data_IF_739920114928
#
_entry.id   IF_739920114928
#
_cell.length_a   1.000
_cell.length_b   1.000
_cell.length_c   1.000
_cell.angle_alpha   90.00
_cell.angle_beta   90.00
_cell.angle_gamma   90.00
#
_symmetry.space_group_name_H-M   'P 1'
#
loop_
_entity.id
_entity.type
_entity.pdbx_description
1 polymer ?
#
# COMPACT_ATOMS: atom_id res chain seq x y z
N UNK A 1 9.74 -4.23 -28.20
CA UNK A 1 9.68 -3.99 -27.28
C UNK A 1 10.42 -2.76 -26.34
N UNK A 2 11.04 -1.80 -27.17
CA UNK A 2 11.59 -0.67 -26.61
C UNK A 2 10.47 0.46 -26.25
N UNK A 3 9.59 0.51 -27.24
CA UNK A 3 8.79 1.79 -27.16
C UNK A 3 8.32 2.39 -26.22
N UNK A 4 7.73 0.84 -25.29
CA UNK A 4 6.73 1.13 -24.16
C UNK A 4 7.85 1.44 -22.67
N UNK A 5 8.65 0.82 -22.43
CA UNK A 5 9.73 1.69 -21.74
C UNK A 5 9.98 3.04 -21.74
N UNK A 6 10.07 3.32 -22.41
CA UNK A 6 10.35 5.14 -23.13
C UNK A 6 9.23 5.95 -22.55
N UNK A 7 8.11 5.46 -23.12
CA UNK A 7 7.12 6.18 -22.76
C UNK A 7 6.45 6.05 -21.21
N UNK A 8 6.79 4.70 -20.65
CA UNK A 8 6.48 4.75 -18.89
C UNK A 8 7.53 5.40 -18.45
N UNK A 9 8.99 5.67 -18.65
CA UNK A 9 9.86 6.52 -17.78
C UNK A 9 9.46 8.20 -17.76
N UNK A 10 9.36 8.16 -19.38
CA UNK A 10 8.68 9.81 -19.52
C UNK A 10 7.58 10.23 -18.76
N UNK A 11 6.62 9.16 -18.74
CA UNK A 11 5.16 9.72 -17.82
C UNK A 11 5.89 9.44 -16.37
N UNK A 12 6.96 8.47 -15.66
CA UNK A 12 7.12 8.65 -14.47
C UNK A 12 8.06 10.04 -14.33
N UNK A 13 9.04 10.57 -15.11
CA UNK A 13 9.57 11.48 -15.10
C UNK A 13 8.56 12.99 -15.07
N UNK A 14 7.78 12.95 -15.81
CA UNK A 14 6.63 14.38 -15.69
C UNK A 14 5.97 14.30 -14.60
N UNK A 15 5.54 13.15 -13.85
CA UNK A 15 4.44 12.79 -12.14
C UNK A 15 5.63 13.38 -11.66
N UNK A 16 7.05 12.82 -11.38
CA UNK A 16 7.83 13.60 -10.77
C UNK A 16 8.05 14.81 -10.31
N UNK A 17 8.32 15.70 -11.59
CA UNK A 17 8.24 16.87 -11.97
C UNK A 17 7.16 17.46 -11.08
N UNK A 18 6.13 16.69 -11.81
CA UNK A 18 4.86 17.99 -11.18
C UNK A 18 5.02 17.50 -9.67
N UNK A 19 5.49 16.57 -8.76
CA UNK A 19 5.16 16.66 -7.55
C UNK A 19 6.77 17.38 -7.04
N UNK A 20 7.21 17.69 -7.70
CA UNK A 20 8.56 18.95 -7.06
C UNK A 20 8.25 20.09 -6.99
N UNK A 21 7.18 20.51 -8.19
CA UNK A 21 6.47 21.75 -8.05
C UNK A 21 5.59 21.74 -6.87
N UNK A 22 4.67 20.73 -6.73
CA UNK A 22 3.86 21.12 -5.74
C UNK A 22 4.73 21.06 -4.49
N UNK A 23 5.85 20.62 -4.54
CA UNK A 23 6.44 20.27 -2.81
C UNK A 23 7.32 21.29 -2.37
N UNK A 24 7.77 22.40 -3.93
CA UNK A 24 8.44 23.52 -4.04
C UNK A 24 7.61 24.63 -3.31
N UNK A 25 6.05 24.82 -3.31
CA UNK A 25 5.02 25.60 -3.17
C UNK A 25 5.00 25.54 -1.41
N UNK A 26 5.72 24.28 -0.97
CA UNK A 26 5.39 24.28 0.45
C UNK A 26 6.41 23.43 1.31
N UNK A 27 7.98 24.52 1.14
CA UNK A 27 9.26 24.28 1.56
C UNK A 27 9.37 23.99 2.65
N UNK A 28 8.20 24.64 3.47
CA UNK A 28 8.53 24.72 5.60
C UNK A 28 7.76 23.42 5.62
N UNK A 29 7.57 22.33 5.23
CA UNK A 29 7.02 20.82 5.15
C UNK A 29 8.04 20.19 5.59
N UNK A 30 8.99 19.69 6.59
CA UNK A 30 9.34 18.60 6.46
C UNK A 30 8.77 17.30 5.93
N UNK A 31 9.87 16.39 5.49
CA UNK A 31 9.94 15.23 4.95
C UNK A 31 9.08 14.42 5.80
N UNK A 32 9.54 14.28 7.18
CA UNK A 32 8.54 13.70 8.31
C UNK A 32 7.46 14.23 8.85
N UNK A 33 6.92 15.03 8.50
CA UNK A 33 5.86 15.78 8.57
C UNK A 33 4.61 15.40 7.76
N UNK A 34 5.26 15.83 6.25
CA UNK A 34 4.55 15.27 5.40
C UNK A 34 4.30 13.56 4.96
N UNK A 35 5.14 12.93 5.55
CA UNK A 35 4.49 11.50 5.63
C UNK A 35 3.47 11.06 6.96
N UNK A 36 3.64 12.07 7.54
CA UNK A 36 2.86 11.63 8.72
C UNK A 36 1.02 12.62 8.58
N UNK A 37 1.54 13.37 7.49
CA UNK A 37 0.24 13.62 6.97
C UNK A 37 -0.91 12.87 6.12
N UNK A 38 0.42 12.08 5.31
CA UNK A 38 -0.34 11.07 4.33
C UNK A 38 -0.68 10.29 4.47
N UNK A 39 0.10 9.29 6.21
CA UNK A 39 -0.87 8.68 6.96
C UNK A 39 -1.95 9.17 7.36
N UNK A 40 -2.30 10.37 8.07
CA UNK A 40 -3.67 11.17 8.28
C UNK A 40 -4.57 11.06 7.17
N UNK A 41 -4.01 11.46 6.09
CA UNK A 41 -5.64 11.30 4.83
C UNK A 41 -5.69 10.03 4.13
N UNK A 42 -4.85 8.85 4.01
CA UNK A 42 -4.98 7.67 4.27
C UNK A 42 -5.85 7.28 5.93
N UNK A 43 -5.95 7.29 6.62
CA UNK A 43 -6.66 7.09 7.76
C UNK A 43 -8.40 7.81 7.26
N UNK A 44 -8.05 8.87 7.13
CA UNK A 44 -9.82 9.83 6.69
C UNK A 44 -10.30 8.95 5.69
N UNK A 45 -9.45 8.52 4.93
CA UNK A 45 -9.98 8.14 3.48
C UNK A 45 -10.05 6.19 4.04
N UNK A 46 -9.98 5.60 5.14
CA UNK A 46 -9.83 4.16 4.98
C UNK A 46 -11.06 4.66 6.04
N UNK A 47 -11.41 5.18 6.85
CA UNK A 47 -13.01 4.88 7.49
C UNK A 47 -14.14 5.27 6.61
N UNK A 48 -14.20 5.85 5.89
CA UNK A 48 -15.07 5.39 4.39
C UNK A 48 -15.40 4.25 4.45
N UNK A 49 -14.81 2.94 4.62
CA UNK A 49 -14.47 1.63 4.45
C UNK A 49 -14.66 0.82 5.59
N UNK A 50 -15.47 -0.35 5.36
CA UNK A 50 -15.28 -1.32 6.72
C UNK A 50 -13.82 -2.24 6.48
N UNK A 51 -13.12 -2.12 6.98
CA UNK A 51 -11.84 -3.23 6.84
C UNK A 51 -11.40 -4.39 7.58
N UNK A 52 -11.63 -5.08 6.48
CA UNK A 52 -11.79 -6.49 7.43
C UNK A 52 -10.22 -7.24 6.76
N UNK A 53 -9.53 -7.98 7.54
CA UNK A 53 -8.64 -8.80 7.54
C UNK A 53 -8.78 -9.94 7.48
N UNK A 54 -7.75 -10.14 6.40
CA UNK A 54 -7.73 -11.75 5.44
C UNK A 54 -6.41 -12.36 6.03
N UNK A 55 -6.94 -13.87 6.54
CA UNK A 55 -5.55 -14.09 6.88
C UNK A 55 -5.17 -15.00 5.48
N UNK A 56 -3.86 -15.83 5.35
CA UNK A 56 -2.62 -16.70 4.22
C UNK A 56 -3.93 -17.31 3.41
N UNK A 57 -4.75 -18.03 4.06
CA UNK A 57 -5.48 -18.94 3.56
C UNK A 57 -6.39 -18.36 3.36
N UNK A 58 -7.30 -17.65 3.91
CA UNK A 58 -8.13 -16.73 3.09
C UNK A 58 -7.67 -15.79 1.90
N UNK A 59 -6.38 -14.98 1.55
CA UNK A 59 -6.05 -14.65 0.76
C UNK A 59 -6.23 -15.71 -0.63
N UNK A 60 -5.02 -16.71 -0.26
CA UNK A 60 -5.55 -17.65 -1.36
C UNK A 60 -6.26 -18.36 -1.61
N UNK A 61 -7.50 -18.61 -0.83
CA UNK A 61 -8.93 -19.36 -1.18
C UNK A 61 -9.46 -17.61 -2.37
N UNK A 62 -9.28 -16.67 -2.34
CA UNK A 62 -9.69 -15.81 -3.36
C UNK A 62 -9.09 -16.25 -4.49
N UNK A 63 -7.75 -15.99 -4.66
CA UNK A 63 -6.57 -16.63 -5.72
C UNK A 63 -6.94 -17.56 -6.63
N UNK A 64 -7.70 -18.60 -5.70
CA UNK A 64 -7.47 -20.28 -6.18
C UNK A 64 -8.84 -19.81 -6.93
N UNK A 65 -10.04 -19.28 -6.24
CA UNK A 65 -11.05 -19.09 -6.60
C UNK A 65 -11.59 -18.34 -8.21
N UNK A 66 -10.55 -17.19 -8.36
CA UNK A 66 -10.45 -16.25 -9.34
C UNK A 66 -9.98 -17.34 -10.65
N UNK A 67 -8.99 -17.94 -10.17
CA UNK A 67 -8.29 -19.25 -11.04
C UNK A 67 -9.50 -20.41 -11.62
N UNK A 68 -10.60 -20.83 -10.80
CA UNK A 68 -11.15 -21.77 -10.90
C UNK A 68 -10.98 -23.27 -10.64
N UNK A 69 -10.11 -23.32 -10.18
CA UNK A 69 -8.89 -24.90 -9.34
C UNK A 69 -10.46 -25.49 -9.23
N UNK A 70 -9.86 -26.71 -9.47
CA UNK A 70 -10.36 -27.86 -9.56
C UNK A 70 -10.46 -28.58 -7.89
N UNK A 71 -9.57 -27.87 -7.14
CA UNK A 71 -9.40 -28.09 -5.83
C UNK A 71 -10.32 -27.71 -4.50
N UNK A 72 -11.36 -26.51 -5.56
CA UNK A 72 -11.97 -25.38 -4.87
C UNK A 72 -13.35 -26.68 -3.86
N UNK A 73 -13.58 -26.50 -2.44
CA UNK A 73 -15.21 -26.87 -1.73
C UNK A 73 -15.98 -25.22 -2.06
N UNK A 74 -16.98 -26.34 -2.03
CA UNK A 74 -18.40 -25.15 -1.86
C UNK A 74 -18.42 -24.34 -1.01
N UNK A 75 -18.01 -24.39 0.27
CA UNK A 75 -17.32 -23.24 1.33
C UNK A 75 -16.70 -22.24 0.48
N UNK A 76 -15.41 -22.77 -0.20
CA UNK A 76 -14.57 -21.76 -0.37
C UNK A 76 -15.62 -21.46 -1.74
N UNK A 77 -15.95 -21.59 -2.75
CA UNK A 77 -16.89 -20.80 -3.52
C UNK A 77 -17.34 -19.81 -2.79
N UNK A 78 -18.38 -20.49 -1.95
CA UNK A 78 -19.49 -19.06 -1.50
C UNK A 78 -19.09 -18.19 -0.62
N UNK A 79 -17.93 -18.39 0.26
CA UNK A 79 -17.04 -17.78 0.53
C UNK A 79 -15.89 -16.45 -0.21
N UNK A 80 -15.86 -16.61 -1.75
CA UNK A 80 -14.97 -15.64 -1.87
C UNK A 80 -16.07 -15.12 -3.13
N UNK A 81 -17.28 -15.43 -3.48
CA UNK A 81 -18.66 -14.88 -3.94
C UNK A 81 -18.98 -13.71 -2.57
N UNK A 82 -19.37 -14.15 -1.87
CA UNK A 82 -19.25 -12.78 -0.62
C UNK A 82 -18.21 -11.78 -0.64
N UNK A 83 -17.31 -12.19 -1.06
CA UNK A 83 -15.48 -11.24 -0.83
C UNK A 83 -16.23 -10.66 -2.00
N UNK A 84 -16.48 -11.04 -3.17
CA UNK A 84 -16.70 -10.44 -4.66
C UNK A 84 -17.65 -9.40 -4.35
N UNK A 85 -18.59 -9.58 -3.66
CA UNK A 85 -19.95 -9.06 -3.47
C UNK A 85 -19.69 -7.81 -2.49
N UNK A 86 -19.32 -7.67 -1.92
CA UNK A 86 -18.02 -6.98 -0.52
C UNK A 86 -17.88 -6.08 -1.43
N UNK A 87 -16.64 -6.05 -2.30
CA UNK A 87 -15.94 -5.36 -3.12
C UNK A 87 -16.52 -4.35 -4.27
N UNK A 88 -17.67 -5.18 -4.44
CA UNK A 88 -18.73 -4.32 -5.55
C UNK A 88 -19.43 -3.23 -5.16
N UNK A 89 -19.78 -3.62 -3.72
CA UNK A 89 -20.48 -2.29 -2.73
C UNK A 89 -19.41 -1.38 -2.65
N UNK A 90 -17.63 -1.25 -2.85
CA UNK A 90 -16.98 0.13 -2.63
C UNK A 90 -16.84 0.64 -1.16
N UNK A 91 -17.75 -0.25 -0.14
CA UNK A 91 -17.79 -0.49 1.08
C UNK A 91 -16.48 -1.14 1.93
N UNK A 92 -15.93 -2.08 1.25
CA UNK A 92 -15.28 -3.11 2.07
C UNK A 92 -13.46 -2.15 1.56
N UNK A 93 -12.59 -2.45 2.35
CA UNK A 93 -11.26 -2.54 2.00
C UNK A 93 -10.59 -3.97 3.02
N UNK A 94 -9.69 -4.62 2.35
CA UNK A 94 -8.70 -5.80 2.67
C UNK A 94 -7.77 -5.72 2.77
N UNK A 95 -7.01 -4.50 3.94
CA UNK A 95 -5.98 -4.21 4.20
C UNK A 95 -4.70 -5.88 4.41
N UNK A 96 -3.88 -5.38 3.77
CA UNK A 96 -2.68 -6.43 3.95
C UNK A 96 -1.32 -6.55 4.89
N UNK A 97 -1.07 -7.38 5.41
CA UNK A 97 0.44 -7.34 5.96
C UNK A 97 1.25 -7.88 5.43
N UNK A 98 2.73 -7.48 4.81
CA UNK A 98 3.85 -7.40 4.81
C UNK A 98 3.72 -8.70 4.80
N UNK A 99 4.46 -9.41 5.99
CA UNK A 99 4.42 -11.51 6.33
C UNK A 99 3.81 -11.73 5.10
N UNK A 100 2.08 -11.33 5.23
CA UNK A 100 1.23 -12.77 4.45
C UNK A 100 1.38 -12.37 3.14
N UNK A 101 1.58 -11.00 2.81
CA UNK A 101 2.24 -10.88 0.98
C UNK A 101 3.40 -11.53 0.87
N UNK A 102 4.38 -11.46 1.39
CA UNK A 102 5.80 -11.83 0.85
C UNK A 102 5.45 -13.76 1.19
N UNK A 103 5.21 -14.42 2.27
CA UNK A 103 4.27 -15.62 2.18
C UNK A 103 3.60 -16.04 0.67
N UNK A 104 2.77 -15.33 0.64
CA UNK A 104 1.80 -15.72 -0.78
C UNK A 104 2.45 -15.19 -1.96
N UNK A 105 3.57 -13.85 -2.13
CA UNK A 105 4.15 -13.74 -3.38
C UNK A 105 5.22 -14.43 -3.29
N UNK A 106 6.29 -15.85 -2.34
CA UNK A 106 7.07 -16.78 -2.33
C UNK A 106 6.14 -18.16 -3.15
N UNK A 107 4.71 -18.08 -2.93
CA UNK A 107 3.97 -19.32 -4.00
C UNK A 107 4.77 -19.67 -4.90
N UNK A 108 5.56 -21.33 -5.27
CA UNK A 108 5.81 -21.72 -6.51
C UNK A 108 5.23 -21.51 -7.90
N UNK A 109 4.10 -21.68 -7.67
CA UNK A 109 3.49 -21.64 -9.00
C UNK A 109 2.93 -20.57 -9.29
N UNK A 110 3.58 -19.61 -10.74
CA UNK A 110 4.03 -18.25 -11.09
C UNK A 110 2.09 -17.57 -11.35
N UNK A 111 1.40 -18.84 -12.01
CA UNK A 111 -0.22 -18.45 -12.18
C UNK A 111 -1.23 -17.66 -10.72
N UNK A 112 -0.88 -18.19 -10.28
CA UNK A 112 -1.30 -18.22 -8.75
C UNK A 112 -1.18 -16.74 -8.01
N UNK A 113 0.89 -16.71 -8.10
CA UNK A 113 1.17 -15.35 -8.47
C UNK A 113 0.81 -14.11 -8.23
N UNK A 114 0.80 -14.46 -9.91
CA UNK A 114 0.12 -13.08 -10.47
C UNK A 114 -1.22 -12.58 -10.34
N UNK A 115 -1.96 -13.88 -10.27
CA UNK A 115 -2.99 -13.65 -9.74
C UNK A 115 -3.65 -13.44 -8.33
N UNK A 116 -3.11 -13.79 -7.43
CA UNK A 116 -2.91 -12.69 -6.26
C UNK A 116 -2.25 -11.47 -6.40
N UNK A 117 -1.30 -11.11 -6.99
CA UNK A 117 -0.81 -9.81 -6.87
C UNK A 117 -2.08 -8.89 -7.36
N UNK A 118 -2.32 -9.10 -8.31
CA UNK A 118 -3.34 -8.31 -9.22
C UNK A 118 -4.88 -8.28 -7.95
N UNK A 119 -5.13 -9.36 -7.22
CA UNK A 119 -6.30 -9.22 -6.21
C UNK A 119 -5.69 -8.49 -4.98
N UNK A 120 -4.66 -8.64 -4.92
CA UNK A 120 -3.95 -7.94 -3.24
C UNK A 120 -4.15 -6.48 -4.09
N UNK A 121 -3.90 -5.62 -5.20
CA UNK A 121 -4.22 -3.99 -5.85
C UNK A 121 -5.57 -3.64 -5.96
N UNK A 122 -6.27 -5.11 -6.44
CA UNK A 122 -7.92 -4.25 -6.05
C UNK A 122 -8.43 -4.21 -4.79
N UNK A 123 -8.57 -5.60 -3.75
CA UNK A 123 -9.49 -5.42 -2.81
C UNK A 123 -8.29 -4.79 -1.83
N UNK A 124 -6.90 -4.66 -1.16
CA UNK A 124 -6.22 -3.86 -0.16
C UNK A 124 -6.48 -2.21 -0.73
N UNK A 125 -6.87 -1.63 -1.89
CA UNK A 125 -7.10 -0.32 -2.37
C UNK A 125 -5.67 0.45 -2.02
N UNK A 126 -4.91 0.10 -2.04
CA UNK A 126 -3.32 0.52 -2.04
C UNK A 126 -3.11 0.81 -0.10
N UNK A 127 -4.06 -0.05 0.50
CA UNK A 127 -3.84 -0.23 1.90
C UNK A 127 -3.00 -1.04 3.05
N UNK A 128 -1.92 -0.78 3.61
CA UNK A 128 -1.07 -1.85 4.05
C UNK A 128 -1.66 -1.81 5.49
N UNK A 129 -1.04 -3.12 6.59
CA UNK A 129 -1.24 -2.87 7.87
C UNK A 129 0.27 -2.79 8.57
N UNK A 130 0.41 -2.15 9.24
CA UNK A 130 1.97 -1.70 9.64
C UNK A 130 2.35 -2.89 10.62
N UNK A 131 3.80 -3.23 10.69
CA UNK A 131 4.26 -4.61 11.02
C UNK A 131 3.92 -4.70 12.70
N UNK A 132 3.65 -5.89 13.13
CA UNK A 132 3.43 -6.00 14.68
C UNK A 132 4.94 -4.82 15.06
N UNK A 133 5.83 -4.97 14.99
CA UNK A 133 7.18 -3.65 15.81
C UNK A 133 6.82 -2.71 15.54
N UNK A 134 6.19 -2.32 14.63
CA UNK A 134 5.83 -0.88 14.86
C UNK A 134 4.79 -0.40 14.95
N UNK A 135 3.37 -1.46 15.84
CA UNK A 135 2.40 -1.27 16.38
C UNK A 135 1.84 -1.17 17.71
N UNK A 136 3.38 -2.21 18.04
CA UNK A 136 2.82 -2.96 19.33
C UNK A 136 3.19 -1.67 20.40
N UNK A 137 3.97 -0.87 20.63
CA UNK A 137 4.77 0.22 21.42
C UNK A 137 3.10 1.14 21.50
N UNK A 138 2.51 1.26 20.70
CA UNK A 138 1.15 2.16 20.03
C UNK A 138 -0.16 1.59 20.69
N UNK A 139 -0.37 0.35 20.42
CA UNK A 139 -1.40 -0.09 20.79
C UNK A 139 -1.64 -1.08 22.03
N UNK A 140 0.17 -0.83 23.06
CA UNK A 140 0.13 -0.87 24.62
C UNK A 140 -0.53 0.02 25.09
N UNK A 141 0.31 1.20 24.49
CA UNK A 141 -0.66 2.81 25.09
C UNK A 141 -1.40 2.86 25.51
N UNK A 142 -2.61 2.04 24.16
CA UNK A 142 -4.08 2.85 24.02
C UNK A 142 -4.74 1.45 25.19
N UNK A 143 -4.21 0.35 24.86
CA UNK A 143 -4.95 -0.47 26.05
C UNK A 143 -4.79 0.07 27.38
N UNK A 144 -3.61 0.39 27.62
CA UNK A 144 -3.02 1.01 29.19
C UNK A 144 -3.93 2.38 29.67
N UNK A 145 -4.21 3.05 27.91
CA UNK A 145 -5.16 4.53 28.81
C UNK A 145 -6.15 4.12 28.16
N UNK A 146 -6.85 3.37 27.84
CA UNK A 146 -8.74 2.65 27.55
C UNK A 146 -8.90 3.33 26.28
N UNK A 147 -8.01 4.14 25.25
CA UNK A 147 -7.92 4.68 24.31
C UNK A 147 -8.12 3.86 23.11
N UNK A 148 -9.48 3.17 22.94
CA UNK A 148 -9.49 2.57 21.76
C UNK A 148 -10.28 2.68 20.42
N UNK A 149 -10.17 4.10 20.06
CA UNK A 149 -11.34 5.11 19.10
C UNK A 149 -10.63 4.27 17.87
N UNK A 150 -10.95 4.06 17.09
CA UNK A 150 -11.30 3.48 15.67
C UNK A 150 -10.43 4.02 15.15
N UNK A 151 -10.81 5.86 15.08
CA UNK A 151 -10.16 6.79 14.79
C UNK A 151 -8.41 7.11 14.98
N UNK A 152 -8.18 6.95 15.66
CA UNK A 152 -6.67 6.61 16.03
C UNK A 152 -6.11 6.09 16.39
N UNK A 153 -6.48 4.43 16.28
CA UNK A 153 -5.87 3.44 15.73
C UNK A 153 -5.48 2.99 14.65
N UNK A 154 -6.25 3.97 13.28
CA UNK A 154 -6.37 3.27 11.92
C UNK A 154 -5.01 4.58 11.84
N UNK A 155 -4.65 5.40 12.00
CA UNK A 155 -3.55 6.34 11.79
C UNK A 155 -2.31 5.21 12.45
N UNK A 156 -2.14 5.08 13.43
CA UNK A 156 -1.29 4.09 13.76
C UNK A 156 -0.80 2.86 12.74
N UNK A 157 -1.90 2.42 11.96
CA UNK A 157 -1.74 0.60 11.84
C UNK A 157 -2.06 0.68 10.38
N UNK A 158 -2.51 2.17 9.60
CA UNK A 158 -2.85 1.83 8.03
C UNK A 158 -1.41 2.95 7.35
N UNK A 159 -0.60 2.10 6.46
CA UNK A 159 0.44 2.13 5.51
C UNK A 159 0.71 2.19 4.66
N UNK A 160 1.02 2.88 3.76
CA UNK A 160 1.60 2.42 1.76
C UNK A 160 2.29 1.18 2.06
N UNK A 161 2.41 1.02 0.87
CA UNK A 161 3.28 -0.06 0.34
C UNK A 161 4.52 -0.28 0.66
N UNK A 162 4.84 1.00 0.41
CA UNK A 162 6.28 1.72 0.65
C UNK A 162 6.66 1.91 1.53
N UNK A 163 5.85 2.32 2.94
CA UNK A 163 6.50 2.52 3.96
C UNK A 163 6.32 1.10 5.09
N UNK A 164 5.80 0.14 4.21
CA UNK A 164 6.14 -0.80 5.61
C UNK A 164 7.23 -1.89 4.79
N UNK A 165 7.87 -1.38 3.51
CA UNK A 165 9.03 -2.04 3.51
C UNK A 165 10.26 -1.16 3.67
N UNK A 166 10.57 -0.07 3.46
CA UNK A 166 10.91 1.06 3.96
C UNK A 166 10.85 2.58 3.34
N UNK A 167 10.66 3.41 4.09
CA UNK A 167 10.69 5.10 3.82
C UNK A 167 12.08 5.59 2.62
N UNK A 168 11.67 5.42 1.44
CA UNK A 168 13.27 5.55 0.79
C UNK A 168 13.44 7.21 1.03
N UNK A 169 14.52 7.38 0.97
CA UNK A 169 15.36 8.27 1.05
C UNK A 169 16.56 8.47 0.10
N UNK A 170 16.56 9.48 -0.71
CA UNK A 170 17.85 9.16 -1.65
C UNK A 170 18.75 10.47 -1.45
N UNK A 171 19.78 9.98 -1.01
CA UNK A 171 20.66 11.30 -1.01
C UNK A 171 20.99 11.85 -2.46
N UNK A 172 20.53 13.17 -2.57
CA UNK A 172 21.22 13.81 -3.98
C UNK A 172 22.59 14.29 -4.32
N UNK A 173 22.78 13.71 -5.35
CA UNK A 173 24.47 14.75 -5.87
C UNK A 173 24.45 16.26 -5.85
N UNK A 174 25.10 16.99 -5.62
CA UNK A 174 25.60 18.54 -5.68
C UNK A 174 25.00 18.93 -6.45
N UNK A 175 25.50 18.33 -8.05
CA UNK A 175 25.06 18.96 -9.04
C UNK A 175 23.24 19.04 -9.21
N UNK A 176 22.86 18.18 -8.20
CA UNK A 176 21.05 17.83 -7.90
C UNK A 176 20.58 19.28 -7.26
N UNK A 177 21.72 19.11 -6.21
CA UNK A 177 20.97 19.89 -5.48
C UNK A 177 21.07 21.13 -5.28
N UNK A 178 21.44 21.85 -6.57
CA UNK A 178 21.49 23.32 -7.09
C UNK A 178 20.10 23.55 -7.52
N UNK A 179 19.67 22.75 -8.00
CA UNK A 179 17.89 22.92 -8.60
C UNK A 179 17.05 22.41 -8.19
N UNK A 180 17.44 21.41 -7.10
CA UNK A 180 16.09 21.00 -6.03
C UNK A 180 16.90 20.48 -4.72
N UNK A 181 15.62 20.95 -3.74
CA UNK A 181 16.39 20.22 -2.16
C UNK A 181 16.31 19.08 -2.25
N UNK A 182 16.58 18.63 -1.07
CA UNK A 182 16.88 16.42 -0.76
C UNK A 182 15.52 16.49 -0.28
N UNK A 183 15.10 17.16 0.63
CA UNK A 183 13.68 17.42 1.31
C UNK A 183 12.92 17.68 0.18
N UNK A 184 12.25 17.99 -0.74
CA UNK A 184 11.65 17.87 -1.22
C UNK A 184 11.71 17.33 -2.72
N UNK A 185 13.00 16.70 -3.36
CA UNK A 185 13.12 15.49 -4.21
C UNK A 185 12.29 14.14 -3.25
N UNK A 186 12.64 13.91 -1.63
CA UNK A 186 12.08 13.32 -1.19
C UNK A 186 10.76 12.89 -0.69
N UNK A 187 10.12 14.59 -0.43
CA UNK A 187 8.85 14.43 -0.74
C UNK A 187 8.41 13.81 -2.17
N UNK A 188 8.77 14.30 -3.44
CA UNK A 188 8.51 13.94 -4.71
C UNK A 188 8.20 12.28 -4.99
N UNK A 189 9.33 12.13 -4.51
CA UNK A 189 9.51 11.11 -4.63
C UNK A 189 9.25 9.68 -3.85
N UNK A 190 8.85 10.01 -2.47
CA UNK A 190 7.71 9.47 -1.72
C UNK A 190 6.38 9.40 -2.49
N UNK A 191 6.00 10.64 -3.13
CA UNK A 191 4.42 10.37 -3.46
C UNK A 191 4.25 10.04 -4.73
N UNK A 192 5.51 10.03 -5.49
CA UNK A 192 5.65 8.87 -6.87
C UNK A 192 5.60 6.99 -6.23
N UNK A 193 6.29 6.81 -5.63
CA UNK A 193 5.89 5.42 -4.61
C UNK A 193 4.94 5.29 -3.89
N UNK A 194 3.95 6.02 -3.58
CA UNK A 194 2.48 5.67 -3.03
C UNK A 194 1.68 6.19 -3.74
N UNK A 195 2.14 6.42 -4.79
CA UNK A 195 0.66 6.34 -5.62
C UNK A 195 0.85 5.05 -7.04
N UNK A 196 1.73 3.94 -6.92
CA UNK A 196 1.85 2.90 -7.00
C UNK A 196 1.02 1.80 -6.17
N UNK A 197 -0.31 1.25 -6.51
CA UNK A 197 -0.59 0.13 -6.55
C UNK A 197 0.79 -0.87 -6.78
N UNK A 198 0.99 -2.17 -6.02
CA UNK A 198 2.46 -2.63 -5.76
C UNK A 198 2.79 -3.07 -7.77
N UNK A 199 3.57 -2.61 -7.93
CA UNK A 199 3.72 -2.92 -9.47
C UNK A 199 4.16 -4.01 -9.20
N UNK A 200 3.37 -5.01 -10.08
CA UNK A 200 3.98 -6.72 -10.86
C UNK A 200 5.61 -6.69 -11.20
N UNK A 201 5.79 -5.24 -11.91
CA UNK A 201 7.64 -4.80 -11.59
C UNK A 201 8.33 -4.56 -10.12
N UNK A 202 7.99 -4.96 -8.77
CA UNK A 202 8.56 -4.17 -7.93
C UNK A 202 9.33 -6.24 -7.60
N UNK A 203 9.48 -6.85 -8.37
CA UNK A 203 10.86 -8.09 -8.65
C UNK A 203 10.83 -8.09 -9.99
#
# INVERSE_FOLDING_TARGET
MLPCLESANCASATRLSHYIEVHRAHAGVSFREHIKQRRRDKAVRASSFKLLYLDTMAWKCVADYRQNKASLTEAMKTYDANAKRAVITGRFAFPIGIPTYFELNSMVDPTTREAFKKLVDELSQGIFIASFHGRIGSELQMLRTNRLSEAEGQRGFLRSPVEVMAVPTISLPNFVKAQVSEATFNKAFFMRCTSFRFPSSWM
#
